data_IF_783178207781
#
_entry.id   IF_783178207781
#
_cell.length_a   1.000
_cell.length_b   1.000
_cell.length_c   1.000
_cell.angle_alpha   90.00
_cell.angle_beta   90.00
_cell.angle_gamma   90.00
#
_symmetry.space_group_name_H-M   'P 1'
#
loop_
_entity.id
_entity.type
_entity.pdbx_description
1 polymer ?
#
# COMPACT_ATOMS: atom_id res chain seq x y z
N UNK A 1 8.51 -4.72 3.15
CA UNK A 1 8.75 -5.12 1.98
C UNK A 1 10.73 -4.87 1.65
N UNK A 2 10.84 -6.19 1.51
CA UNK A 2 12.45 -6.24 0.70
C UNK A 2 12.20 -6.19 -0.62
N UNK A 3 13.42 -5.63 -0.99
CA UNK A 3 13.52 -5.54 -2.69
C UNK A 3 13.43 -6.26 -3.09
N UNK A 4 12.18 -7.30 -3.75
CA UNK A 4 12.33 -8.49 -5.04
C UNK A 4 12.94 -7.63 -5.95
N UNK A 5 13.15 -6.34 -6.70
CA UNK A 5 13.61 -5.45 -7.65
C UNK A 5 14.71 -6.34 -8.00
N UNK A 6 15.84 -6.21 -7.31
CA UNK A 6 17.20 -6.48 -8.17
C UNK A 6 17.37 -8.10 -7.96
N UNK A 7 17.06 -8.89 -7.26
CA UNK A 7 17.07 -10.29 -7.58
C UNK A 7 16.57 -10.90 -8.94
N UNK A 8 15.88 -10.71 -9.70
CA UNK A 8 14.51 -10.67 -11.18
C UNK A 8 15.94 -10.64 -12.15
N UNK A 9 16.56 -9.65 -12.58
CA UNK A 9 17.43 -9.16 -13.11
C UNK A 9 18.77 -10.29 -13.40
N UNK A 10 19.12 -10.46 -11.92
CA UNK A 10 20.48 -11.59 -11.68
C UNK A 10 19.97 -12.77 -12.26
N UNK A 11 18.96 -13.51 -11.82
CA UNK A 11 18.29 -14.79 -12.59
C UNK A 11 18.32 -15.07 -14.22
N UNK A 12 18.17 -14.25 -14.54
CA UNK A 12 18.15 -14.09 -16.18
C UNK A 12 19.52 -13.72 -16.57
N UNK A 13 20.86 -13.09 -15.95
CA UNK A 13 22.15 -13.02 -16.86
C UNK A 13 22.37 -14.15 -16.46
N UNK A 14 22.48 -15.02 -15.07
CA UNK A 14 23.08 -16.06 -14.78
C UNK A 14 22.77 -17.41 -15.86
N UNK A 15 21.20 -17.24 -15.93
CA UNK A 15 21.10 -18.30 -17.10
C UNK A 15 21.64 -18.07 -18.90
N UNK A 16 21.88 -17.27 -18.25
CA UNK A 16 22.82 -16.71 -20.57
C UNK A 16 24.04 -17.15 -20.06
N UNK A 17 24.92 -16.69 -18.73
CA UNK A 17 25.93 -16.95 -18.61
C UNK A 17 26.36 -18.55 -18.62
N UNK A 18 25.42 -19.22 -18.01
CA UNK A 18 25.61 -20.49 -18.06
C UNK A 18 24.98 -21.82 -18.92
N UNK A 19 24.71 -20.93 -20.41
CA UNK A 19 24.06 -21.16 -21.68
C UNK A 19 25.56 -21.22 -22.22
N UNK A 20 25.96 -19.48 -22.04
CA UNK A 20 27.56 -19.02 -23.11
C UNK A 20 28.83 -20.27 -22.23
N UNK A 21 28.67 -20.72 -21.33
CA UNK A 21 29.53 -21.52 -20.73
C UNK A 21 29.65 -23.16 -21.38
N UNK A 22 28.41 -23.93 -21.47
CA UNK A 22 27.80 -25.03 -22.09
C UNK A 22 28.76 -25.13 -23.60
N UNK A 23 28.31 -23.80 -24.43
CA UNK A 23 29.09 -23.83 -25.53
C UNK A 23 30.36 -23.84 -25.37
N UNK A 24 31.16 -23.29 -24.59
CA UNK A 24 32.55 -22.61 -24.63
C UNK A 24 32.78 -24.46 -24.54
N UNK A 25 32.77 -24.88 -22.97
CA UNK A 25 32.88 -26.39 -22.68
C UNK A 25 32.52 -27.16 -23.97
N UNK A 26 31.81 -27.43 -24.73
CA UNK A 26 31.68 -28.07 -25.89
C UNK A 26 32.47 -27.61 -27.18
N UNK A 27 33.04 -26.32 -27.46
CA UNK A 27 33.73 -26.01 -28.56
C UNK A 27 35.59 -26.18 -27.80
N UNK A 28 35.81 -25.74 -27.07
CA UNK A 28 37.18 -26.05 -26.13
C UNK A 28 38.01 -27.11 -26.58
N UNK A 29 37.88 -28.34 -26.42
CA UNK A 29 37.86 -29.50 -27.44
C UNK A 29 38.70 -29.33 -28.77
N UNK A 30 37.76 -28.68 -29.50
CA UNK A 30 38.35 -28.59 -31.01
C UNK A 30 39.63 -27.46 -31.17
N UNK A 31 39.63 -26.68 -30.08
CA UNK A 31 40.45 -25.89 -30.05
C UNK A 31 42.17 -25.95 -29.57
N UNK A 32 41.83 -26.85 -28.49
CA UNK A 32 42.79 -27.48 -27.81
C UNK A 32 43.22 -28.70 -28.14
N UNK A 33 44.09 -28.94 -29.39
CA UNK A 33 44.73 -30.36 -30.03
C UNK A 33 44.97 -31.15 -28.87
N UNK A 34 44.68 -31.59 -27.87
CA UNK A 34 44.85 -32.34 -26.68
C UNK A 34 44.79 -33.68 -27.18
N UNK A 35 45.44 -34.41 -27.24
CA UNK A 35 45.33 -36.38 -27.13
C UNK A 35 44.66 -36.73 -25.93
N UNK A 36 43.47 -36.72 -25.70
CA UNK A 36 43.28 -37.35 -24.52
C UNK A 36 43.31 -38.77 -24.42
N UNK A 37 44.26 -39.50 -24.32
CA UNK A 37 43.84 -41.09 -23.78
C UNK A 37 43.22 -41.28 -22.74
N UNK A 38 42.09 -41.60 -22.98
CA UNK A 38 41.15 -42.26 -21.72
C UNK A 38 41.14 -44.05 -21.88
N UNK A 39 42.02 -44.02 -20.63
CA UNK A 39 42.57 -45.37 -20.87
C UNK A 39 41.91 -46.66 -19.73
N UNK A 40 40.57 -46.46 -19.78
CA UNK A 40 39.92 -47.46 -19.07
C UNK A 40 38.34 -47.42 -19.67
N UNK A 41 37.89 -47.97 -20.83
CA UNK A 41 36.63 -48.63 -21.21
C UNK A 41 35.77 -49.30 -20.55
N UNK A 42 35.54 -49.54 -19.46
CA UNK A 42 34.22 -49.62 -18.37
C UNK A 42 34.01 -49.02 -17.26
N UNK A 43 34.62 -48.08 -16.88
CA UNK A 43 34.29 -47.17 -16.27
C UNK A 43 33.61 -46.05 -16.32
N UNK A 44 34.11 -45.58 -17.60
CA UNK A 44 33.85 -44.54 -18.33
C UNK A 44 32.24 -44.53 -18.85
N UNK A 45 31.70 -45.94 -19.62
CA UNK A 45 30.65 -46.07 -20.12
C UNK A 45 29.64 -46.01 -18.76
N UNK A 46 30.15 -46.73 -18.11
CA UNK A 46 29.08 -46.50 -16.58
C UNK A 46 28.44 -45.35 -16.26
N UNK A 47 29.49 -44.53 -15.86
CA UNK A 47 29.17 -42.59 -15.86
C UNK A 47 28.83 -42.18 -16.87
N UNK A 48 29.19 -41.94 -18.29
CA UNK A 48 27.94 -42.08 -19.23
C UNK A 48 26.86 -42.01 -19.36
N UNK A 49 26.19 -43.67 -18.98
CA UNK A 49 25.22 -44.29 -18.98
C UNK A 49 24.19 -43.65 -17.59
N UNK A 50 24.63 -43.49 -16.63
CA UNK A 50 24.24 -43.09 -15.21
C UNK A 50 24.12 -41.29 -15.76
N UNK A 51 25.32 -40.54 -16.44
CA UNK A 51 24.46 -38.95 -16.60
C UNK A 51 23.50 -39.01 -17.54
N UNK A 52 23.22 -39.80 -18.44
CA UNK A 52 22.51 -40.08 -19.73
C UNK A 52 20.91 -40.20 -18.80
N UNK A 53 20.75 -41.55 -18.26
CA UNK A 53 19.81 -41.52 -17.49
C UNK A 53 19.19 -40.65 -16.66
N UNK A 54 20.54 -39.62 -15.28
CA UNK A 54 19.60 -38.01 -14.62
C UNK A 54 19.27 -37.54 -15.97
N UNK A 55 19.72 -37.42 -16.95
CA UNK A 55 19.42 -36.41 -18.17
C UNK A 55 18.15 -36.64 -18.85
N UNK A 56 17.66 -38.13 -18.53
CA UNK A 56 16.44 -38.12 -18.92
C UNK A 56 15.28 -37.90 -17.90
N UNK A 57 15.40 -38.50 -16.57
CA UNK A 57 14.49 -38.18 -15.96
C UNK A 57 14.41 -37.32 -15.88
N UNK A 58 15.24 -36.25 -15.41
CA UNK A 58 15.41 -35.03 -15.47
C UNK A 58 14.69 -33.55 -16.28
N UNK A 59 15.09 -34.61 -17.89
CA UNK A 59 13.74 -34.19 -19.06
C UNK A 59 12.45 -34.17 -18.46
N UNK A 60 12.03 -35.53 -17.95
CA UNK A 60 10.96 -35.99 -17.74
C UNK A 60 9.98 -34.84 -16.22
N UNK A 61 11.17 -34.80 -15.32
CA UNK A 61 10.79 -34.01 -14.26
C UNK A 61 10.48 -32.48 -15.06
N UNK A 62 10.98 -31.73 -15.78
CA UNK A 62 11.24 -30.77 -16.15
C UNK A 62 9.66 -30.58 -17.38
N UNK A 63 9.76 -31.24 -18.25
CA UNK A 63 8.49 -31.40 -18.59
C UNK A 63 7.22 -31.71 -17.82
N UNK A 64 7.04 -32.39 -16.92
CA UNK A 64 6.14 -32.50 -15.73
C UNK A 64 5.59 -31.22 -15.15
N UNK A 65 6.70 -30.61 -14.47
CA UNK A 65 6.88 -28.99 -13.56
C UNK A 65 6.41 -28.10 -14.92
N UNK A 66 6.84 -27.86 -15.52
CA UNK A 66 6.00 -27.30 -17.05
C UNK A 66 4.78 -27.75 -17.43
N UNK A 67 4.26 -29.01 -17.34
CA UNK A 67 3.03 -29.15 -17.42
C UNK A 67 2.23 -28.76 -16.65
N UNK A 68 2.70 -29.32 -14.89
CA UNK A 68 1.75 -28.65 -14.18
C UNK A 68 1.59 -27.09 -13.68
N UNK A 69 2.58 -26.51 -14.25
CA UNK A 69 3.08 -24.89 -14.02
C UNK A 69 2.18 -24.63 -15.62
N UNK A 70 1.16 -25.16 -16.20
CA UNK A 70 0.63 -24.54 -17.58
C UNK A 70 -0.95 -25.08 -17.45
N UNK A 71 -1.73 -25.61 -16.06
CA UNK A 71 -2.48 -26.13 -16.09
C UNK A 71 -3.46 -24.73 -15.03
N UNK A 72 -2.54 -23.92 -13.87
CA UNK A 72 -2.96 -23.16 -13.26
C UNK A 72 -2.63 -21.90 -13.91
N UNK A 73 -2.73 -21.65 -15.16
CA UNK A 73 -1.94 -20.61 -15.24
C UNK A 73 -2.62 -19.52 -17.02
N UNK A 74 -2.73 -18.63 -16.80
CA UNK A 74 -3.29 -18.06 -18.19
C UNK A 74 -2.70 -18.46 -19.68
N UNK A 75 -3.23 -19.07 -20.67
CA UNK A 75 -3.55 -19.33 -21.78
C UNK A 75 -2.08 -18.68 -22.60
N UNK A 76 -2.69 -17.22 -22.32
CA UNK A 76 -1.50 -16.45 -22.95
C UNK A 76 0.08 -16.28 -22.91
N UNK A 77 0.17 -16.32 -21.79
CA UNK A 77 1.44 -16.42 -20.86
C UNK A 77 2.66 -17.61 -21.49
N UNK A 78 1.99 -18.83 -20.86
CA UNK A 78 2.20 -20.47 -22.24
C UNK A 78 2.74 -19.91 -23.44
N UNK A 79 1.92 -19.27 -24.24
CA UNK A 79 2.16 -18.67 -25.66
C UNK A 79 3.34 -17.69 -25.82
N UNK A 80 3.64 -17.00 -24.66
CA UNK A 80 4.34 -15.52 -25.06
C UNK A 80 5.45 -16.51 -24.65
N UNK A 81 5.68 -17.23 -23.32
CA UNK A 81 7.06 -18.29 -23.18
C UNK A 81 7.59 -19.02 -24.12
N UNK A 82 6.85 -19.92 -24.75
CA UNK A 82 6.93 -20.90 -25.62
C UNK A 82 7.14 -20.25 -27.23
N UNK A 83 6.39 -19.49 -27.15
CA UNK A 83 5.85 -19.05 -28.86
C UNK A 83 7.04 -17.46 -29.59
N UNK A 84 7.29 -16.84 -28.65
CA UNK A 84 7.75 -15.46 -28.40
C UNK A 84 8.97 -15.59 -28.40
N UNK A 85 10.10 -16.29 -27.40
CA UNK A 85 11.11 -16.39 -27.02
C UNK A 85 12.14 -17.36 -27.86
N UNK A 86 12.46 -17.20 -29.39
CA UNK A 86 13.22 -18.18 -30.03
C UNK A 86 13.80 -19.06 -29.13
N UNK A 87 15.05 -18.35 -28.12
CA UNK A 87 15.81 -18.92 -27.26
C UNK A 87 15.36 -20.64 -26.35
N UNK A 88 14.03 -20.63 -26.29
CA UNK A 88 13.36 -21.76 -25.27
C UNK A 88 13.62 -23.00 -26.03
N UNK A 89 13.15 -22.60 -27.57
CA UNK A 89 13.09 -23.58 -28.48
C UNK A 89 14.51 -23.87 -28.90
N UNK A 90 15.30 -22.94 -28.79
CA UNK A 90 16.39 -23.20 -29.12
C UNK A 90 17.16 -24.16 -28.51
N UNK A 91 17.16 -23.99 -26.77
CA UNK A 91 17.84 -25.22 -25.69
C UNK A 91 17.20 -26.58 -26.11
N UNK A 92 15.88 -26.80 -25.94
CA UNK A 92 14.82 -27.74 -26.51
C UNK A 92 15.90 -28.63 -27.35
N UNK A 93 15.92 -27.96 -28.59
CA UNK A 93 16.19 -28.02 -29.94
C UNK A 93 17.69 -28.63 -29.82
N UNK A 94 18.65 -27.94 -29.14
CA UNK A 94 19.95 -28.10 -28.81
C UNK A 94 19.76 -29.52 -27.69
N UNK A 95 19.27 -29.98 -26.81
CA UNK A 95 19.01 -30.86 -25.85
C UNK A 95 18.50 -32.01 -26.70
N UNK A 96 17.71 -32.02 -27.72
CA UNK A 96 17.17 -33.07 -28.76
C UNK A 96 18.38 -33.08 -29.49
N UNK A 97 18.90 -32.08 -30.14
CA UNK A 97 20.10 -32.90 -30.70
C UNK A 97 21.36 -33.74 -30.03
N UNK A 98 21.74 -33.05 -28.96
CA UNK A 98 22.58 -33.41 -28.12
C UNK A 98 22.52 -35.31 -28.35
N UNK A 99 21.28 -35.52 -27.24
CA UNK A 99 21.18 -36.95 -27.02
C UNK A 99 20.84 -37.42 -28.21
N UNK A 100 20.67 -36.95 -29.60
CA UNK A 100 20.74 -37.82 -30.87
C UNK A 100 22.26 -38.32 -31.17
N UNK A 101 22.64 -37.19 -30.77
CA UNK A 101 24.42 -37.46 -31.29
C UNK A 101 24.80 -38.23 -30.67
N UNK A 102 24.87 -38.39 -28.66
CA UNK A 102 25.11 -39.14 -28.02
C UNK A 102 24.53 -40.52 -28.37
N UNK A 103 23.29 -40.95 -28.28
CA UNK A 103 22.65 -42.55 -29.41
C UNK A 103 23.46 -42.86 -30.12
N UNK A 104 23.62 -41.70 -31.05
CA UNK A 104 24.03 -42.26 -32.10
C UNK A 104 25.74 -43.28 -32.25
N UNK A 105 26.78 -41.60 -31.16
CA UNK A 105 27.71 -42.29 -30.97
C UNK A 105 28.34 -43.21 -30.30
N UNK A 106 27.02 -43.75 -29.58
CA UNK A 106 27.35 -45.12 -28.55
C UNK A 106 26.87 -46.37 -29.07
N UNK A 107 26.13 -46.16 -29.77
CA UNK A 107 25.34 -47.31 -30.53
C UNK A 107 26.61 -48.08 -31.79
N UNK A 108 27.05 -46.72 -32.50
CA UNK A 108 28.65 -47.45 -33.60
C UNK A 108 29.96 -47.00 -32.76
N UNK A 109 30.56 -47.92 -32.65
CA UNK A 109 32.38 -48.12 -31.78
C UNK A 109 32.72 -47.27 -32.79
N UNK A 110 32.85 -45.91 -32.99
CA UNK A 110 33.32 -45.07 -33.90
C UNK A 110 34.14 -44.21 -32.97
N UNK A 111 35.39 -44.31 -32.64
CA UNK A 111 36.88 -43.81 -32.59
C UNK A 111 36.38 -42.91 -31.67
N UNK A 112 38.02 -43.14 -30.46
CA UNK A 112 37.56 -42.93 -29.29
C UNK A 112 37.42 -40.96 -29.07
N UNK A 113 37.79 -39.85 -30.34
CA UNK A 113 37.77 -38.96 -30.38
C UNK A 113 36.05 -38.49 -30.25
N UNK A 114 34.56 -39.47 -30.75
CA UNK A 114 33.30 -39.09 -30.42
C UNK A 114 33.06 -39.62 -28.82
N UNK A 115 33.90 -40.64 -28.53
CA UNK A 115 33.52 -40.93 -26.77
C UNK A 115 33.89 -39.38 -25.94
N UNK A 116 35.04 -38.42 -26.36
CA UNK A 116 35.79 -37.46 -25.68
C UNK A 116 34.58 -36.27 -26.01
N UNK A 117 33.88 -36.40 -27.36
CA UNK A 117 33.02 -35.17 -27.88
C UNK A 117 32.10 -35.16 -27.00
N UNK A 118 31.52 -36.93 -26.66
CA UNK A 118 29.85 -36.92 -26.00
C UNK A 118 30.19 -36.63 -24.61
N UNK A 119 31.52 -36.94 -24.13
CA UNK A 119 31.96 -36.42 -22.81
C UNK A 119 31.36 -34.78 -22.37
N UNK A 120 31.83 -34.00 -23.19
CA UNK A 120 31.83 -32.67 -23.30
C UNK A 120 30.23 -32.15 -23.27
N UNK A 121 29.87 -32.59 -24.39
CA UNK A 121 28.12 -32.69 -24.78
C UNK A 121 27.78 -33.08 -23.57
N UNK A 122 27.39 -33.68 -22.61
CA UNK A 122 27.19 -34.03 -21.29
C UNK A 122 27.21 -33.27 -20.54
N UNK A 123 28.11 -32.46 -20.58
CA UNK A 123 28.59 -31.43 -19.45
C UNK A 123 27.75 -30.56 -19.65
N UNK A 124 27.68 -29.93 -21.33
CA UNK A 124 27.06 -28.89 -21.70
C UNK A 124 25.39 -29.06 -21.23
N UNK A 125 25.21 -30.10 -21.54
CA UNK A 125 23.62 -30.40 -21.12
C UNK A 125 23.32 -29.68 -19.73
N UNK A 126 24.20 -30.23 -18.73
CA UNK A 126 23.95 -30.36 -17.06
C UNK A 126 24.11 -28.54 -17.15
N UNK A 127 25.40 -27.90 -17.71
CA UNK A 127 24.60 -26.72 -17.72
C UNK A 127 23.47 -25.62 -18.46
N UNK A 128 22.73 -26.42 -19.32
CA UNK A 128 21.69 -26.34 -20.19
C UNK A 128 20.84 -26.36 -19.02
N UNK A 129 20.73 -27.17 -18.64
CA UNK A 129 19.51 -27.51 -17.61
C UNK A 129 19.63 -26.50 -16.38
N UNK A 130 20.48 -25.93 -15.77
CA UNK A 130 20.33 -25.02 -14.38
C UNK A 130 20.36 -23.76 -15.58
N UNK A 131 20.27 -23.38 -16.22
CA UNK A 131 19.60 -22.28 -16.70
C UNK A 131 18.28 -22.24 -17.20
N UNK A 132 17.64 -23.70 -17.38
CA UNK A 132 16.06 -23.50 -18.00
C UNK A 132 15.50 -23.52 -16.37
N UNK A 133 16.17 -24.19 -15.14
CA UNK A 133 15.52 -24.34 -14.08
C UNK A 133 15.12 -22.35 -13.26
N UNK A 134 16.44 -21.98 -13.69
CA UNK A 134 16.64 -20.84 -13.43
C UNK A 134 15.58 -19.81 -14.01
N UNK A 135 15.71 -19.94 -15.25
CA UNK A 135 14.52 -19.43 -16.35
C UNK A 135 12.83 -19.24 -16.08
N UNK A 136 12.89 -20.87 -15.80
CA UNK A 136 11.60 -21.29 -14.70
C UNK A 136 11.10 -20.15 -13.33
N UNK A 137 12.18 -20.17 -12.60
CA UNK A 137 12.10 -19.50 -11.44
C UNK A 137 11.68 -17.75 -11.36
N UNK A 138 12.73 -17.45 -12.54
CA UNK A 138 12.46 -15.87 -12.94
C UNK A 138 10.86 -15.92 -12.98
N UNK A 139 10.19 -17.00 -14.04
CA UNK A 139 9.15 -16.71 -14.39
C UNK A 139 7.79 -16.79 -13.24
N UNK A 140 7.93 -18.14 -12.64
CA UNK A 140 7.59 -17.89 -11.54
C UNK A 140 7.31 -16.71 -10.44
N UNK A 141 8.43 -15.94 -9.87
CA UNK A 141 8.23 -14.92 -9.76
C UNK A 141 7.93 -13.84 -10.03
N UNK A 142 8.19 -13.27 -11.54
CA UNK A 142 7.18 -12.56 -12.41
C UNK A 142 6.26 -12.61 -12.08
N UNK A 143 5.21 -13.68 -12.41
CA UNK A 143 4.21 -14.04 -12.25
C UNK A 143 3.17 -13.84 -10.89
N UNK A 144 3.63 -14.53 -9.72
CA UNK A 144 3.56 -13.81 -7.86
C UNK A 144 3.13 -12.74 -8.00
N UNK A 145 4.09 -11.64 -8.84
CA UNK A 145 4.20 -10.17 -8.42
C UNK A 145 3.08 -9.70 -9.27
N UNK A 146 2.44 -10.35 -10.77
CA UNK A 146 1.60 -10.19 -11.73
C UNK A 146 -0.16 -10.10 -11.01
N UNK A 147 0.56 -11.72 -10.26
CA UNK A 147 -1.10 -12.39 -9.63
C UNK A 147 -1.25 -11.15 -8.11
N UNK A 148 -0.63 -11.08 -7.14
CA UNK A 148 -1.04 -10.17 -6.39
C UNK A 148 -0.73 -8.15 -6.62
N UNK A 149 -0.38 -8.08 -7.64
CA UNK A 149 -0.86 -6.92 -8.15
C UNK A 149 -2.35 -6.78 -8.69
N UNK A 150 -2.81 -7.74 -9.30
CA UNK A 150 -4.08 -8.55 -10.28
C UNK A 150 -5.06 -8.30 -8.92
N UNK A 151 -4.91 -9.39 -7.58
CA UNK A 151 -5.48 -9.49 -7.01
C UNK A 151 -5.63 -7.66 -5.96
N UNK A 152 -5.01 -6.93 -6.37
CA UNK A 152 -5.09 -5.49 -5.26
C UNK A 152 -6.02 -4.74 -6.22
N UNK A 153 -5.28 -4.77 -7.18
CA UNK A 153 -6.19 -4.00 -8.37
C UNK A 153 -7.90 -4.03 -8.35
N UNK A 154 -8.21 -5.01 -8.21
CA UNK A 154 -8.94 -5.97 -7.76
C UNK A 154 -10.15 -5.68 -7.31
N UNK A 155 -9.25 -5.44 -5.82
CA UNK A 155 -10.15 -5.33 -4.47
C UNK A 155 -10.44 -3.84 -4.88
N UNK A 156 -9.29 -3.03 -5.07
CA UNK A 156 -9.28 -1.47 -5.04
C UNK A 156 -10.68 -1.42 -6.05
N UNK A 157 -11.10 -1.78 -7.26
CA UNK A 157 -11.82 -1.63 -8.59
C UNK A 157 -13.38 -1.95 -7.61
N UNK A 158 -13.07 -3.46 -6.92
CA UNK A 158 -14.88 -3.41 -6.22
C UNK A 158 -14.54 -2.36 -4.83
N UNK A 159 -13.76 -2.08 -4.26
CA UNK A 159 -14.36 -1.21 -2.61
C UNK A 159 -14.41 0.54 -3.88
N UNK A 160 -13.61 0.94 -4.97
CA UNK A 160 -13.98 1.76 -5.53
C UNK A 160 -15.60 1.58 -5.96
N UNK A 161 -16.30 1.00 -6.62
CA UNK A 161 -17.42 0.80 -7.21
C UNK A 161 -18.37 0.48 -5.77
N UNK A 162 -18.30 -0.08 -5.18
CA UNK A 162 -18.97 0.36 -3.60
C UNK A 162 -18.78 1.50 -3.02
N UNK A 163 -17.80 2.19 -3.05
CA UNK A 163 -18.15 3.75 -2.77
C UNK A 163 -18.35 4.39 -3.70
N UNK A 164 -18.61 4.23 -4.92
CA UNK A 164 -19.44 5.39 -5.82
C UNK A 164 -21.05 5.02 -5.56
N UNK A 165 -21.09 3.76 -5.23
CA UNK A 165 -22.65 3.31 -4.81
C UNK A 165 -23.27 3.38 -3.57
N UNK A 166 -22.57 4.31 -2.60
CA UNK A 166 -23.35 4.92 -1.68
C UNK A 166 -23.85 5.61 -1.97
N UNK A 167 -24.95 6.15 -1.27
CA UNK A 167 -25.86 7.50 -1.52
C UNK A 167 -25.51 8.33 -1.63
N UNK A 168 -24.57 8.77 -2.92
CA UNK A 168 -24.13 10.18 -2.54
C UNK A 168 -25.27 10.86 -3.66
N UNK A 169 -25.71 11.85 -2.10
CA UNK A 169 -26.71 12.84 -2.69
C UNK A 169 -28.00 12.40 -2.91
N UNK A 170 -28.71 11.49 -2.16
CA UNK A 170 -30.17 11.53 -2.15
C UNK A 170 -30.61 13.22 -1.82
N UNK A 171 -31.24 13.50 -2.26
CA UNK A 171 -32.21 15.27 -1.53
C UNK A 171 -32.37 14.70 0.07
N UNK A 172 -31.92 15.23 1.15
CA UNK A 172 -32.48 14.56 2.10
C UNK A 172 -34.22 15.36 2.45
N UNK A 173 -35.11 14.25 1.87
CA UNK A 173 -36.46 15.24 2.14
C UNK A 173 -36.46 15.63 3.42
N UNK A 174 -36.71 16.62 3.85
CA UNK A 174 -36.32 17.06 5.47
C UNK A 174 -37.27 17.43 6.34
N UNK A 175 -38.63 17.32 5.66
CA UNK A 175 -39.49 17.17 6.49
C UNK A 175 -40.07 16.24 7.22
N UNK A 176 -39.15 15.19 7.09
CA UNK A 176 -39.12 14.19 8.48
C UNK A 176 -37.76 13.99 8.84
N UNK A 177 -37.07 14.82 9.47
CA UNK A 177 -36.01 14.71 10.42
C UNK A 177 -35.82 13.60 11.39
N UNK A 178 -36.00 12.45 10.88
CA UNK A 178 -35.72 11.20 12.05
C UNK A 178 -34.21 11.23 12.23
N UNK A 179 -33.99 11.47 13.51
CA UNK A 179 -32.34 11.29 13.77
C UNK A 179 -32.23 9.69 13.49
N UNK A 180 -32.88 9.10 13.66
CA UNK A 180 -32.59 7.83 13.21
C UNK A 180 -32.15 7.31 11.53
N UNK A 181 -32.96 7.94 10.63
CA UNK A 181 -32.65 7.96 9.20
C UNK A 181 -31.58 8.56 8.64
N UNK A 182 -31.08 9.22 9.79
CA UNK A 182 -29.68 10.18 9.44
C UNK A 182 -27.87 9.71 9.78
N UNK A 183 -28.76 8.86 11.30
CA UNK A 183 -27.29 7.99 11.40
C UNK A 183 -27.49 6.82 10.85
N UNK A 184 -28.58 5.95 10.18
CA UNK A 184 -28.36 5.22 9.36
C UNK A 184 -27.87 5.61 8.19
N UNK A 185 -27.64 7.00 7.72
CA UNK A 185 -26.94 6.91 6.67
C UNK A 185 -25.28 7.69 6.36
N UNK A 186 -24.92 8.14 7.94
CA UNK A 186 -23.66 8.38 8.47
C UNK A 186 -22.88 7.23 8.90
N UNK A 187 -23.44 6.26 9.09
CA UNK A 187 -22.73 4.89 9.37
C UNK A 187 -21.97 4.20 8.28
N UNK A 188 -22.65 3.84 7.72
CA UNK A 188 -22.30 2.91 6.36
C UNK A 188 -21.26 4.53 5.49
N UNK A 189 -21.10 5.36 5.64
CA UNK A 189 -20.17 6.19 5.29
C UNK A 189 -19.28 6.32 6.21
N UNK A 190 -18.87 5.96 7.78
CA UNK A 190 -17.73 5.85 8.43
C UNK A 190 -17.22 4.45 8.27
N UNK A 191 -18.17 3.20 8.32
CA UNK A 191 -17.64 2.00 7.89
C UNK A 191 -16.84 1.95 6.72
N UNK A 192 -17.21 2.76 5.41
CA UNK A 192 -16.17 2.96 4.20
C UNK A 192 -14.99 3.64 4.47
N UNK A 193 -15.53 4.66 5.36
CA UNK A 193 -14.69 5.84 5.57
C UNK A 193 -13.16 4.65 6.63
N UNK A 194 -13.85 4.32 7.75
CA UNK A 194 -12.63 3.42 8.33
C UNK A 194 -11.71 2.32 7.45
N UNK A 195 -12.79 1.32 6.96
CA UNK A 195 -12.05 0.78 5.55
C UNK A 195 -11.11 1.10 4.69
N UNK A 196 -11.27 1.97 4.02
CA UNK A 196 -10.51 3.26 3.29
C UNK A 196 -9.08 3.72 3.80
N UNK A 197 -9.20 4.18 5.06
CA UNK A 197 -8.25 4.07 5.52
C UNK A 197 -7.41 3.20 5.97
N UNK A 198 -7.51 2.25 6.72
CA UNK A 198 -6.90 0.91 6.53
C UNK A 198 -6.33 0.53 4.83
N UNK A 199 -6.88 0.47 3.91
CA UNK A 199 -6.76 0.15 2.78
C UNK A 199 -5.85 0.92 2.31
N UNK A 200 -5.42 2.42 2.65
CA UNK A 200 -5.00 3.40 2.47
C UNK A 200 -5.01 3.81 0.99
N UNK A 201 -6.54 4.12 0.97
CA UNK A 201 -7.44 4.56 -0.48
C UNK A 201 -7.79 5.65 0.18
N UNK A 202 -6.76 6.89 -0.31
CA UNK A 202 -7.06 8.10 -0.22
C UNK A 202 -8.25 8.93 -1.30
N UNK A 203 -8.54 8.91 -2.39
CA UNK A 203 -9.75 9.31 -3.40
C UNK A 203 -11.05 9.38 -2.15
N UNK A 204 -11.20 7.47 -1.90
CA UNK A 204 -12.10 7.25 -0.92
C UNK A 204 -12.94 7.80 0.43
N UNK A 205 -11.30 7.55 0.89
CA UNK A 205 -11.89 8.35 2.27
C UNK A 205 -11.49 10.09 2.23
N UNK A 206 -11.46 10.52 1.06
CA UNK A 206 -11.86 11.81 0.40
C UNK A 206 -13.26 12.26 0.22
N UNK A 207 -14.01 11.27 -0.54
CA UNK A 207 -15.24 11.15 -0.62
C UNK A 207 -16.22 11.33 0.50
N UNK A 208 -15.50 9.84 0.89
CA UNK A 208 -16.60 9.54 2.41
C UNK A 208 -16.63 11.15 3.59
N UNK A 209 -15.14 11.67 3.47
CA UNK A 209 -14.87 12.89 4.37
C UNK A 209 -15.97 14.05 4.13
N UNK A 210 -15.82 14.47 2.57
CA UNK A 210 -16.91 15.37 1.80
C UNK A 210 -18.19 14.81 2.27
N UNK A 211 -18.54 14.16 1.75
CA UNK A 211 -19.88 13.44 2.18
C UNK A 211 -20.73 13.75 3.35
N UNK A 212 -19.83 13.00 4.62
CA UNK A 212 -20.51 13.48 5.66
C UNK A 212 -20.10 14.67 6.17
N UNK A 213 -18.98 15.58 5.99
CA UNK A 213 -19.39 17.06 6.00
C UNK A 213 -20.55 18.06 4.88
N UNK A 214 -20.94 17.35 4.37
CA UNK A 214 -22.08 18.26 3.49
C UNK A 214 -23.23 17.55 4.62
N UNK A 215 -23.75 16.17 4.88
CA UNK A 215 -24.83 15.81 5.32
C UNK A 215 -24.78 16.43 7.10
N UNK A 216 -23.67 16.62 7.20
CA UNK A 216 -23.81 16.72 8.92
C UNK A 216 -23.74 18.63 8.73
N UNK A 217 -23.47 19.42 7.97
CA UNK A 217 -23.87 21.02 7.66
C UNK A 217 -25.24 21.41 7.50
N UNK A 218 -25.94 20.24 6.67
CA UNK A 218 -27.05 20.48 6.07
C UNK A 218 -27.82 20.29 7.37
N UNK A 219 -27.91 18.84 7.95
CA UNK A 219 -28.22 18.45 9.19
C UNK A 219 -28.10 19.96 10.73
N UNK A 220 -27.52 20.52 10.89
CA UNK A 220 -26.61 21.67 12.03
C UNK A 220 -27.53 22.91 11.01
N UNK A 221 -27.80 23.36 9.81
CA UNK A 221 -28.37 24.30 8.92
C UNK A 221 -30.04 24.11 9.63
N UNK A 222 -30.21 22.92 9.18
CA UNK A 222 -31.82 22.95 9.10
C UNK A 222 -32.70 22.60 10.37
N UNK A 223 -31.59 22.30 11.39
CA UNK A 223 -32.16 22.04 12.82
C UNK A 223 -31.50 23.01 13.72
N UNK A 224 -31.06 23.91 13.18
CA UNK A 224 -30.62 25.21 14.18
C UNK A 224 -31.64 26.24 15.18
N UNK A 225 -32.87 25.58 15.45
CA UNK A 225 -33.39 25.61 16.20
C UNK A 225 -33.68 24.63 17.78
N UNK A 226 -33.03 23.62 17.31
CA UNK A 226 -32.80 22.17 18.38
C UNK A 226 -31.36 22.69 19.09
N UNK A 227 -31.58 22.82 20.05
CA UNK A 227 -30.88 22.92 21.60
C UNK A 227 -30.61 22.10 22.53
N UNK A 228 -30.19 20.53 21.83
CA UNK A 228 -30.62 19.58 23.18
C UNK A 228 -29.04 19.10 23.32
N UNK A 229 -28.83 18.96 24.62
CA UNK A 229 -27.27 18.20 25.09
C UNK A 229 -27.20 16.73 24.63
N UNK A 230 -28.65 16.47 24.48
CA UNK A 230 -28.35 14.73 23.84
C UNK A 230 -28.98 14.77 22.39
N UNK A 231 -27.92 15.67 21.54
CA UNK A 231 -28.18 15.71 20.01
C UNK A 231 -27.51 14.37 19.54
N UNK A 232 -28.09 13.24 18.88
CA UNK A 232 -27.97 11.68 19.22
C UNK A 232 -26.45 11.65 17.84
N UNK A 233 -26.86 12.48 16.65
CA UNK A 233 -26.16 12.79 15.45
C UNK A 233 -25.13 13.38 15.65
N UNK A 234 -24.40 14.01 17.06
CA UNK A 234 -23.62 14.74 17.22
C UNK A 234 -22.61 14.13 18.30
N UNK A 235 -23.19 13.18 18.83
CA UNK A 235 -22.81 11.79 19.85
C UNK A 235 -22.38 10.86 19.28
N UNK A 236 -23.09 10.62 18.14
CA UNK A 236 -22.60 9.27 17.29
C UNK A 236 -21.51 9.45 16.40
N UNK A 237 -21.21 11.18 15.40
CA UNK A 237 -20.04 11.70 14.93
C UNK A 237 -19.48 12.09 15.79
N UNK A 238 -19.14 12.23 17.09
CA UNK A 238 -17.96 11.88 18.13
C UNK A 238 -17.45 10.73 18.26
N UNK A 239 -18.32 9.54 18.83
CA UNK A 239 -18.00 8.10 18.56
C UNK A 239 -17.50 7.52 17.56
N UNK A 240 -17.85 7.89 16.50
CA UNK A 240 -17.43 7.50 14.99
C UNK A 240 -16.33 7.79 14.51
N UNK A 241 -15.94 9.15 15.10
CA UNK A 241 -14.92 10.12 14.66
C UNK A 241 -13.62 9.23 15.80
N UNK A 242 -13.99 9.01 16.76
CA UNK A 242 -13.08 8.40 17.80
C UNK A 242 -12.46 7.38 17.37
N UNK A 243 -13.35 6.50 16.49
CA UNK A 243 -12.79 5.08 16.16
C UNK A 243 -11.85 5.18 14.72
N UNK A 244 -12.38 6.05 13.84
CA UNK A 244 -11.81 6.39 12.79
C UNK A 244 -10.06 7.24 13.36
N UNK A 245 -9.88 7.64 14.71
CA UNK A 245 -8.71 8.47 15.06
C UNK A 245 -7.67 7.09 15.37
N UNK A 246 -8.27 6.12 16.00
CA UNK A 246 -7.90 4.57 16.71
C UNK A 246 -7.14 4.16 15.36
N UNK A 247 -8.13 3.58 14.44
CA UNK A 247 -7.41 3.51 13.16
C UNK A 247 -6.76 4.32 11.93
N UNK A 248 -6.97 5.44 11.98
CA UNK A 248 -5.65 6.48 11.49
C UNK A 248 -4.44 5.97 12.04
N UNK A 249 -3.99 5.95 13.42
CA UNK A 249 -3.01 5.98 14.01
C UNK A 249 -2.36 4.65 14.44
N UNK A 250 -3.77 3.32 13.86
CA UNK A 250 -2.96 2.14 13.63
C UNK A 250 -2.09 1.67 12.59
N UNK A 251 -2.75 2.36 11.52
CA UNK A 251 -2.50 1.99 10.16
C UNK A 251 -1.20 2.81 9.60
N UNK A 252 -0.80 4.05 10.18
CA UNK A 252 0.22 4.83 10.31
C UNK A 252 -0.58 5.66 8.63
N UNK A 253 -1.43 5.89 8.69
CA UNK A 253 -1.53 6.61 6.97
C UNK A 253 -1.71 8.40 7.29
N UNK A 254 0.22 8.67 6.90
CA UNK A 254 0.05 9.91 6.97
C UNK A 254 -1.09 10.59 5.98
N UNK A 255 -1.26 10.28 4.30
CA UNK A 255 -1.98 11.25 4.12
C UNK A 255 -3.18 11.46 4.39
N UNK A 256 -4.06 10.42 4.83
CA UNK A 256 -5.49 10.44 6.07
C UNK A 256 -5.12 11.02 7.00
N UNK A 257 -4.02 11.17 7.71
CA UNK A 257 -4.03 11.65 8.92
C UNK A 257 -3.82 13.56 8.93
N UNK A 258 -3.75 13.91 7.43
CA UNK A 258 -3.31 15.57 7.19
C UNK A 258 -4.92 16.04 7.14
N UNK A 259 -5.72 15.00 6.72
CA UNK A 259 -7.41 15.64 6.08
C UNK A 259 -8.10 15.69 7.34
N UNK A 260 -7.96 14.51 8.35
CA UNK A 260 -9.14 14.10 9.19
C UNK A 260 -9.11 15.38 9.85
N UNK A 261 -7.84 15.85 10.80
CA UNK A 261 -7.91 17.31 11.58
C UNK A 261 -8.46 17.83 11.00
N UNK A 262 -8.71 18.24 9.81
CA UNK A 262 -9.35 20.00 8.95
C UNK A 262 -11.00 19.78 9.28
N UNK A 263 -11.49 18.38 8.67
CA UNK A 263 -12.83 17.98 8.49
C UNK A 263 -13.47 17.96 10.06
N UNK A 264 -12.55 17.81 11.52
CA UNK A 264 -12.99 18.11 12.52
C UNK A 264 -12.75 19.40 12.93
N UNK A 265 -12.20 20.14 12.49
CA UNK A 265 -12.14 21.64 12.76
C UNK A 265 -12.94 21.94 12.39
N UNK A 266 -13.82 22.14 10.98
CA UNK A 266 -14.52 22.16 10.17
C UNK A 266 -15.86 22.34 11.01
N UNK A 267 -16.24 20.69 11.26
CA UNK A 267 -17.48 20.16 11.90
C UNK A 267 -17.35 21.01 13.29
N UNK A 268 -16.61 21.09 13.90
CA UNK A 268 -16.58 21.98 15.18
C UNK A 268 -16.61 23.28 15.50
N UNK A 269 -16.50 24.08 14.13
CA UNK A 269 -16.83 25.40 13.77
C UNK A 269 -18.44 25.61 13.36
N UNK A 270 -18.98 24.70 13.05
CA UNK A 270 -19.97 24.53 12.27
C UNK A 270 -21.74 24.01 13.33
N UNK A 271 -21.03 23.23 14.51
CA UNK A 271 -21.37 22.81 15.89
C UNK A 271 -21.42 24.36 16.85
N UNK A 272 -20.70 24.94 16.78
CA UNK A 272 -20.37 26.31 17.33
C UNK A 272 -21.62 27.41 16.84
N UNK A 273 -21.45 27.04 15.33
CA UNK A 273 -22.52 28.44 14.78
C UNK A 273 -24.23 28.01 14.91
N UNK A 274 -24.22 26.66 14.77
CA UNK A 274 -26.10 26.24 15.24
C UNK A 274 -26.23 25.50 16.37
N UNK A 275 -25.18 25.39 17.07
CA UNK A 275 -25.79 24.82 18.57
C UNK A 275 -25.04 25.82 19.26
N UNK A 276 -24.68 27.14 19.35
CA UNK A 276 -24.10 27.66 20.33
C UNK A 276 -24.64 27.96 21.84
N UNK A 277 -25.71 28.12 21.92
CA UNK A 277 -26.63 28.00 23.26
C UNK A 277 -27.11 26.73 23.49
N UNK A 278 -26.31 25.51 23.21
CA UNK A 278 -26.39 24.28 24.12
C UNK A 278 -25.74 24.00 25.46
N UNK A 279 -26.14 24.48 26.48
CA UNK A 279 -25.02 24.59 27.87
C UNK A 279 -24.40 25.74 27.87
N UNK A 280 -24.05 26.00 29.18
CA UNK A 280 -22.63 26.87 29.14
C UNK A 280 -21.51 27.00 28.80
N UNK A 281 -21.37 25.51 28.49
CA UNK A 281 -20.05 25.72 27.52
C UNK A 281 -20.72 23.95 26.24
N UNK A 282 -20.41 24.12 25.13
CA UNK A 282 -21.38 23.21 24.51
C UNK A 282 -20.49 22.18 23.89
N UNK A 283 -20.79 20.99 25.30
CA UNK A 283 -20.10 19.56 25.03
C UNK A 283 -20.13 19.18 23.62
N UNK A 284 -20.37 19.21 22.77
CA UNK A 284 -20.34 18.36 21.98
C UNK A 284 -19.32 19.21 20.77
N UNK A 285 -18.71 20.29 20.82
CA UNK A 285 -17.78 20.96 20.36
C UNK A 285 -16.34 21.26 21.52
N UNK A 286 -16.56 20.63 22.39
CA UNK A 286 -15.68 20.18 23.74
C UNK A 286 -15.08 18.68 23.08
N UNK A 287 -16.04 18.03 22.78
CA UNK A 287 -16.18 16.54 21.98
C UNK A 287 -14.88 16.57 21.05
N UNK A 288 -15.01 17.21 20.19
CA UNK A 288 -14.64 17.36 18.74
C UNK A 288 -13.03 18.03 19.12
N UNK A 289 -13.10 19.12 19.91
CA UNK A 289 -11.84 19.49 20.52
C UNK A 289 -10.51 18.58 21.22
N UNK A 290 -11.00 17.56 21.81
CA UNK A 290 -10.38 16.62 22.75
C UNK A 290 -9.51 15.82 21.40
N UNK A 291 -10.66 15.36 20.69
CA UNK A 291 -10.42 14.32 19.22
C UNK A 291 -8.95 15.12 18.62
N UNK A 292 -9.23 16.55 18.32
CA UNK A 292 -8.08 17.06 18.26
C UNK A 292 -6.72 17.29 19.00
N UNK A 293 -6.66 17.03 19.87
CA UNK A 293 -6.02 17.23 20.71
C UNK A 293 -5.29 15.79 20.77
N UNK A 294 -6.39 14.57 21.06
CA UNK A 294 -5.88 13.14 20.92
C UNK A 294 -4.78 12.58 19.30
N UNK A 295 -5.15 13.44 18.53
CA UNK A 295 -4.75 13.73 17.13
C UNK A 295 -3.11 14.67 17.54
N UNK A 296 -3.67 15.61 18.17
CA UNK A 296 -1.96 15.87 18.34
C UNK A 296 -0.81 15.15 19.05
N UNK A 297 -1.59 14.74 20.27
CA UNK A 297 -0.76 13.86 21.07
C UNK A 297 -0.33 12.98 20.48
N UNK A 298 -0.68 11.80 19.67
CA UNK A 298 -0.52 10.43 18.63
C UNK A 298 -0.25 10.86 17.46
N UNK A 299 -0.32 11.97 17.19
CA UNK A 299 0.72 12.38 15.82
C UNK A 299 1.82 12.91 15.85
N UNK A 300 2.04 13.37 17.19
CA UNK A 300 3.11 14.11 17.36
C UNK A 300 4.81 13.71 16.79
N UNK A 301 4.98 12.45 17.02
CA UNK A 301 6.01 11.73 16.64
C UNK A 301 6.63 11.78 15.06
N UNK A 302 5.44 11.65 14.18
CA UNK A 302 5.12 11.70 13.25
C UNK A 302 5.37 13.28 12.58
N UNK A 303 6.94 13.81 12.30
CA UNK A 303 7.51 14.89 11.58
C UNK A 303 7.29 15.50 10.42
N UNK A 304 6.85 14.13 9.79
CA UNK A 304 6.82 14.08 7.98
C UNK A 304 5.18 14.37 7.96
N UNK A 305 4.23 14.86 8.90
CA UNK A 305 2.59 14.92 8.88
C UNK A 305 2.70 16.72 9.21
N UNK A 306 1.12 17.12 8.63
CA UNK A 306 0.77 17.97 9.29
C UNK A 306 -0.08 18.04 9.78
N UNK A 307 -0.26 16.88 10.35
CA UNK A 307 -1.66 16.52 11.24
C UNK A 307 -1.65 17.16 12.79
N UNK A 308 -0.40 17.24 13.47
CA UNK A 308 -0.18 18.23 14.65
C UNK A 308 -0.46 19.72 14.64
N UNK A 309 -0.39 20.23 13.34
CA UNK A 309 -0.63 21.72 12.69
C UNK A 309 -2.24 21.82 12.50
N UNK A 310 -2.11 20.99 11.81
CA UNK A 310 -3.74 21.01 11.14
C UNK A 310 -4.95 21.00 12.86
N UNK A 311 -4.10 20.14 13.55
CA UNK A 311 -4.98 19.86 14.90
C UNK A 311 -5.29 21.77 15.88
N UNK A 312 -3.88 21.46 15.92
CA UNK A 312 -3.75 22.89 16.24
C UNK A 312 -4.79 24.08 15.91
N UNK A 313 -4.45 24.65 14.30
CA UNK A 313 -5.13 25.10 13.37
C UNK A 313 -6.86 25.10 13.80
N UNK A 314 -7.18 23.55 13.73
CA UNK A 314 -8.48 22.88 14.02
C UNK A 314 -9.27 23.67 15.48
N UNK A 315 -8.48 23.84 16.40
CA UNK A 315 -8.85 24.33 18.08
C UNK A 315 -8.69 25.29 17.79
N UNK A 316 -7.45 26.59 16.78
CA UNK A 316 -7.78 27.89 16.58
C UNK A 316 -8.98 27.91 16.46
N UNK A 317 -9.10 28.01 15.22
CA UNK A 317 -10.78 27.83 14.50
C UNK A 317 -11.90 28.22 15.81
N UNK A 318 -12.20 27.00 16.77
CA UNK A 318 -12.94 26.70 17.41
C UNK A 318 -12.91 27.96 18.67
N UNK A 319 -11.61 28.36 18.85
CA UNK A 319 -11.42 30.07 19.45
C UNK A 319 -12.33 31.02 18.98
N UNK A 320 -11.71 31.14 18.06
CA UNK A 320 -11.86 32.17 16.64
C UNK A 320 -13.39 32.44 16.65
N UNK A 321 -14.40 31.24 16.43
CA UNK A 321 -15.40 31.23 16.33
C UNK A 321 -16.58 31.32 17.27
N UNK A 322 -15.70 31.18 18.62
CA UNK A 322 -16.26 31.58 19.82
C UNK A 322 -16.17 32.88 20.41
N UNK A 323 -15.06 33.39 19.80
CA UNK A 323 -14.85 34.65 20.12
C UNK A 323 -15.99 35.82 19.07
N UNK A 324 -16.05 35.47 17.98
CA UNK A 324 -17.39 35.87 16.78
C UNK A 324 -18.59 36.39 17.27
N UNK A 325 -18.85 35.31 18.28
CA UNK A 325 -19.96 34.73 18.64
C UNK A 325 -20.06 35.54 20.19
N UNK A 326 -19.19 35.96 20.84
CA UNK A 326 -18.90 36.19 22.19
C UNK A 326 -19.34 35.43 22.81
N UNK A 327 -18.97 34.01 22.52
CA UNK A 327 -18.94 32.78 23.80
C UNK A 327 -17.74 32.67 24.52
N UNK A 328 -17.48 33.83 25.57
CA UNK A 328 -16.22 33.69 25.97
C UNK A 328 -15.87 32.56 26.96
N UNK A 329 -17.28 32.01 27.45
CA UNK A 329 -16.95 31.03 28.40
C UNK A 329 -16.04 29.92 27.91
N UNK A 330 -16.89 29.93 26.38
CA UNK A 330 -16.57 28.66 25.76
C UNK A 330 -14.88 29.10 25.49
N UNK A 331 -14.70 29.95 25.14
CA UNK A 331 -13.41 30.40 25.10
C UNK A 331 -11.98 30.23 25.46
N UNK A 332 -12.40 30.08 26.91
CA UNK A 332 -11.49 29.61 27.88
C UNK A 332 -10.91 28.08 27.83
N UNK A 333 -11.89 27.27 27.39
CA UNK A 333 -12.22 25.94 27.13
C UNK A 333 -10.99 25.61 26.23
N UNK A 334 -11.29 26.10 24.61
CA UNK A 334 -10.14 25.40 23.90
C UNK A 334 -8.98 26.36 23.51
N UNK A 335 -8.95 27.66 24.38
CA UNK A 335 -7.68 28.34 24.56
C UNK A 335 -6.80 27.01 25.41
N UNK A 336 -7.50 26.66 26.75
CA UNK A 336 -6.55 25.80 27.33
C UNK A 336 -5.69 24.95 26.51
N UNK A 337 -6.86 24.20 25.26
CA UNK A 337 -6.20 22.88 24.97
C UNK A 337 -4.99 23.69 24.14
N UNK A 338 -5.48 24.53 23.43
CA UNK A 338 -3.83 25.34 23.11
C UNK A 338 -2.74 25.43 23.64
N UNK A 339 -2.67 25.80 24.57
CA UNK A 339 -2.02 26.22 26.00
C UNK A 339 -1.43 24.39 26.67
N UNK A 340 -2.32 23.78 26.70
CA UNK A 340 -1.76 21.92 27.07
C UNK A 340 -0.82 21.73 25.93
N UNK A 341 -1.29 21.98 24.25
CA UNK A 341 -0.32 21.05 23.54
C UNK A 341 0.71 22.00 23.81
N UNK A 342 0.84 23.93 23.84
CA UNK A 342 2.16 24.00 23.93
C UNK A 342 3.13 23.50 25.13
N UNK A 343 2.78 23.09 26.16
CA UNK A 343 3.54 22.90 27.63
C UNK A 343 3.89 21.28 27.13
N UNK A 344 3.01 20.72 26.40
CA UNK A 344 3.64 19.39 25.96
C UNK A 344 4.82 19.49 24.95
N UNK A 345 4.70 20.31 23.95
CA UNK A 345 5.82 20.76 23.34
C UNK A 345 7.27 21.39 23.63
N UNK A 346 6.70 22.07 24.82
CA UNK A 346 7.84 22.70 25.69
C UNK A 346 8.60 21.84 26.14
N UNK A 347 7.72 20.50 27.20
CA UNK A 347 8.84 19.66 27.99
C UNK A 347 9.47 18.70 26.80
N UNK A 348 8.97 18.50 25.71
CA UNK A 348 9.74 17.80 25.01
C UNK A 348 10.60 18.47 23.75
N UNK A 349 11.86 19.21 24.11
CA UNK A 349 12.42 20.24 23.23
C UNK A 349 13.81 19.64 21.93
N UNK A 350 12.89 19.54 20.80
CA UNK A 350 13.48 19.19 19.16
C UNK A 350 13.01 20.32 18.45
N UNK A 351 13.58 20.27 17.27
CA UNK A 351 13.05 21.52 16.30
C UNK A 351 11.68 21.30 15.88
N UNK A 352 11.43 20.12 15.95
CA UNK A 352 10.37 19.85 15.63
C UNK A 352 8.27 20.52 16.62
N UNK A 353 9.34 20.72 17.92
CA UNK A 353 8.59 20.91 19.03
C UNK A 353 8.73 22.71 19.01
N UNK A 354 9.60 22.59 18.52
CA UNK A 354 10.05 24.59 18.56
C UNK A 354 8.73 24.73 17.05
N UNK A 355 8.97 24.18 16.19
CA UNK A 355 8.21 24.71 15.17
C UNK A 355 6.54 24.92 15.43
N UNK A 356 6.13 23.88 16.06
CA UNK A 356 4.73 23.35 16.57
C UNK A 356 4.43 24.72 17.52
N UNK A 357 5.08 24.68 18.64
CA UNK A 357 4.86 26.03 19.43
C UNK A 357 5.12 27.64 18.57
N UNK A 358 5.80 27.39 17.77
CA UNK A 358 5.63 28.78 16.67
C UNK A 358 4.04 29.48 15.88
N UNK A 359 4.06 28.11 15.49
CA UNK A 359 2.90 27.85 14.75
C UNK A 359 1.63 28.16 15.79
N UNK A 360 1.62 27.75 16.80
CA UNK A 360 0.18 27.65 18.16
C UNK A 360 0.33 29.12 18.35
N UNK A 361 1.76 29.80 18.77
CA UNK A 361 1.97 31.25 19.38
C UNK A 361 1.43 32.39 17.94
N UNK A 362 1.86 31.82 16.38
CA UNK A 362 0.66 32.67 15.68
C UNK A 362 -0.28 32.66 15.53
N UNK A 363 -1.31 31.27 15.81
CA UNK A 363 -2.36 31.56 16.01
C UNK A 363 -3.16 32.17 16.97
N UNK A 364 -2.54 32.01 18.30
CA UNK A 364 -2.69 33.10 19.56
C UNK A 364 -2.69 33.94 19.11
N UNK A 365 -1.59 34.82 18.42
CA UNK A 365 -1.49 36.01 18.00
C UNK A 365 -2.61 36.59 17.73
N UNK A 366 -3.37 35.58 16.40
CA UNK A 366 -4.47 36.14 15.23
C UNK A 366 -5.57 35.84 16.47
N UNK A 367 -5.85 35.69 17.71
CA UNK A 367 -6.62 35.04 18.58
C UNK A 367 -7.02 36.74 19.42
N UNK A 368 -5.97 37.09 19.56
CA UNK A 368 -5.59 38.15 20.28
C UNK A 368 -6.10 39.44 19.74
N UNK A 369 -5.25 39.72 18.26
CA UNK A 369 -5.53 40.66 17.23
C UNK A 369 -7.21 40.73 17.18
N UNK A 370 -7.90 39.80 17.28
CA UNK A 370 -9.37 39.51 16.64
C UNK A 370 -10.15 40.30 18.49
N UNK A 371 -9.72 39.59 19.48
CA UNK A 371 -9.83 39.99 20.39
C UNK A 371 -10.03 41.50 20.84
N UNK A 372 -8.95 42.16 20.92
CA UNK A 372 -8.45 43.51 20.44
C UNK A 372 -9.76 44.55 19.77
N UNK A 373 -9.71 43.99 18.34
CA UNK A 373 -10.49 44.49 17.46
C UNK A 373 -12.07 44.19 17.93
N UNK A 374 -12.37 43.23 18.59
CA UNK A 374 -13.83 43.26 18.83
C UNK A 374 -14.00 44.01 20.33
N UNK A 375 -12.94 44.33 20.95
CA UNK A 375 -13.21 45.37 22.47
C UNK A 375 -13.35 46.89 21.85
N UNK A 376 -12.05 46.78 20.87
CA UNK A 376 -12.22 48.28 20.47
C UNK A 376 -13.97 48.95 19.31
N UNK A 377 -14.75 47.85 18.85
CA UNK A 377 -15.68 47.84 18.23
C UNK A 377 -17.31 47.85 19.10
N UNK A 378 -17.19 47.84 20.56
CA UNK A 378 -17.77 47.85 21.68
C UNK A 378 -17.67 49.03 22.26
N UNK A 379 -16.87 49.54 22.34
CA UNK A 379 -16.41 51.49 22.46
C UNK A 379 -17.02 52.30 22.14
N UNK A 380 -17.52 52.40 20.56
CA UNK A 380 -18.42 53.21 19.99
C UNK A 380 -19.69 52.99 20.11
#
# INVERSE_FOLDING_TARGET
MKPIKEEIPILKYMAYLLSFLSIVVIILPFFINAPFELNNSNGFGAYLGLITGLAGVIVTITVFLIQNASQDYSSQLVRMTFFKQKYFGFILGYIFFSLILYTFGTSFEVINQVKVFAFFVSVGLVFNFISLLLISSYFMNVLNVIKEIESKTTDYIKFKAQAKSLPLIGKINLNEISTTKIINQIRPIFDTLNKSVALNQDDVSTQCLNSLNKIIRTYLKETSSFKSLDDKILLELADQSSFIVKTMIKYENQKFMDKFPLFLGDIGSYVLEYRYNVGGVNNHAISISRLLVDIFIKCYKFDRTSAPKHAISGISKLVKKCIQKEYYQSTSTYYYDIKEIMELCARNPSFWSANLIQYALNDIKDINDLLHHLKVAVSF
#
